data_IF_874417785491
#
_entry.id   IF_874417785491
#
_cell.length_a   1.000
_cell.length_b   1.000
_cell.length_c   1.000
_cell.angle_alpha   90.00
_cell.angle_beta   90.00
_cell.angle_gamma   90.00
#
_symmetry.space_group_name_H-M   'P 1'
#
loop_
_entity.id
_entity.type
_entity.pdbx_description
1 polymer ?
#
# COMPACT_ATOMS: atom_id res chain seq x y z
N UNK A 1 5.29 1.03 3.31
CA UNK A 1 6.74 1.60 2.50
C UNK A 1 6.48 0.48 1.91
N UNK A 2 7.18 0.96 0.43
CA UNK A 2 7.79 0.23 -0.64
C UNK A 2 9.42 0.64 -0.58
N UNK A 3 10.49 -0.76 -1.10
CA UNK A 3 10.82 -1.24 -0.91
C UNK A 3 11.28 -0.95 -2.30
N UNK A 4 12.55 -0.35 -2.54
CA UNK A 4 12.48 -0.55 -4.70
C UNK A 4 13.63 -1.00 -4.70
N UNK A 5 14.93 -1.40 -3.80
CA UNK A 5 16.41 -2.21 -4.28
C UNK A 5 15.50 -3.93 -3.91
N UNK A 6 15.03 -3.61 -2.67
CA UNK A 6 14.58 -5.51 -2.23
C UNK A 6 16.01 -5.74 -1.10
N UNK A 7 16.54 -4.89 -0.67
CA UNK A 7 18.03 -5.08 0.13
C UNK A 7 17.30 -4.79 1.63
N UNK A 8 18.30 -5.03 2.60
CA UNK A 8 17.91 -4.40 4.00
C UNK A 8 17.76 -3.15 3.86
N UNK A 9 16.54 -2.32 4.69
CA UNK A 9 15.79 -1.19 4.57
C UNK A 9 16.79 -0.35 5.98
N UNK A 10 17.01 0.78 5.11
CA UNK A 10 18.69 1.58 5.52
C UNK A 10 17.49 2.82 6.74
N UNK A 11 16.61 3.53 5.89
CA UNK A 11 15.93 4.62 6.55
C UNK A 11 14.76 4.67 5.85
N UNK A 12 13.49 5.32 6.05
CA UNK A 12 12.55 5.82 5.82
C UNK A 12 13.04 7.39 4.78
N UNK A 13 12.45 7.08 3.84
CA UNK A 13 12.79 8.10 2.63
C UNK A 13 14.39 8.16 2.18
N UNK A 14 15.13 7.18 2.41
CA UNK A 14 16.41 6.81 1.58
C UNK A 14 16.21 5.59 1.14
N UNK A 15 15.73 4.39 0.93
CA UNK A 15 15.57 3.87 -0.06
C UNK A 15 14.05 2.80 0.05
N UNK A 16 13.09 4.00 0.67
CA UNK A 16 12.01 3.58 1.52
C UNK A 16 11.25 4.72 1.17
N UNK A 17 9.90 4.25 0.11
CA UNK A 17 8.84 5.32 -0.66
C UNK A 17 8.27 4.45 0.28
N UNK A 18 7.19 6.01 0.82
CA UNK A 18 5.99 6.15 1.70
C UNK A 18 4.73 5.55 0.69
N UNK A 19 3.90 4.68 1.40
CA UNK A 19 2.54 4.02 0.41
C UNK A 19 1.77 4.68 1.24
N UNK A 20 1.53 4.65 2.30
CA UNK A 20 0.53 5.26 3.08
C UNK A 20 0.46 4.88 4.92
N UNK A 21 0.28 6.08 5.60
CA UNK A 21 0.67 5.55 6.77
C UNK A 21 -1.02 6.11 7.80
N UNK A 22 -0.97 5.59 9.00
CA UNK A 22 -2.49 5.95 9.68
C UNK A 22 -1.58 5.96 11.33
N UNK A 23 -2.28 7.17 11.84
CA UNK A 23 -1.98 6.83 13.31
C UNK A 23 -3.06 5.71 13.72
N UNK A 24 -2.78 5.62 14.97
CA UNK A 24 -3.96 4.43 15.85
C UNK A 24 -3.29 4.28 17.10
N UNK A 25 -4.38 4.09 17.94
CA UNK A 25 -4.19 4.32 19.83
C UNK A 25 -3.86 3.07 20.03
N UNK A 26 -2.33 2.64 20.30
CA UNK A 26 -2.51 1.40 20.97
C UNK A 26 -2.95 1.01 22.23
N UNK A 27 -3.61 0.22 21.73
CA UNK A 27 -4.30 -0.29 23.46
C UNK A 27 -3.73 -0.58 24.19
N UNK A 28 -3.73 -0.50 25.97
CA UNK A 28 -2.97 -0.99 26.88
C UNK A 28 -4.33 -2.07 27.31
N UNK A 29 -2.91 -3.12 27.32
CA UNK A 29 -3.69 -4.86 27.24
C UNK A 29 -3.16 -5.53 27.50
N UNK A 30 -3.10 -6.91 27.77
CA UNK A 30 -2.86 -8.15 27.17
C UNK A 30 -2.81 -8.51 26.36
N UNK A 31 -2.80 -9.09 25.18
CA UNK A 31 -2.99 -9.56 23.93
C UNK A 31 -4.27 -9.04 23.39
N UNK A 32 -3.71 -7.67 22.54
CA UNK A 32 -5.19 -6.78 21.30
C UNK A 32 -4.24 -7.35 19.77
N UNK A 33 -5.04 -7.36 19.18
CA UNK A 33 -4.96 -7.35 17.75
C UNK A 33 -4.99 -5.57 17.21
N UNK A 34 -4.19 -5.09 16.69
CA UNK A 34 -4.62 -3.68 16.32
C UNK A 34 -4.41 -3.48 14.80
N UNK A 35 -5.61 -3.42 14.00
CA UNK A 35 -6.03 -3.17 12.20
C UNK A 35 -5.81 -2.33 11.79
N UNK A 36 -5.39 -1.76 10.75
CA UNK A 36 -4.94 -0.43 10.34
C UNK A 36 -5.74 -1.06 9.13
N UNK A 37 -6.96 0.03 8.37
CA UNK A 37 -7.49 -0.12 7.25
C UNK A 37 -7.15 1.21 6.73
N UNK A 38 -6.99 1.11 5.20
CA UNK A 38 -6.45 2.46 4.31
C UNK A 38 -7.78 2.62 3.43
N UNK A 39 -7.99 3.95 3.36
CA UNK A 39 -9.18 4.20 2.77
C UNK A 39 -8.63 5.52 2.02
N UNK A 40 -8.57 6.01 0.57
CA UNK A 40 -8.53 4.71 -0.30
C UNK A 40 -7.61 3.98 -0.06
N UNK A 41 -7.58 2.20 -0.55
CA UNK A 41 -6.83 1.39 -0.28
C UNK A 41 -4.92 1.57 -0.66
N UNK A 42 -4.23 0.88 0.04
CA UNK A 42 -2.54 1.00 -0.36
C UNK A 42 -2.98 0.60 -1.52
N UNK A 43 -2.41 0.63 -2.68
CA UNK A 43 -1.65 0.34 -4.04
C UNK A 43 0.07 -0.25 -3.80
N UNK A 44 -0.21 -1.82 -3.69
CA UNK A 44 1.11 -2.21 -3.70
C UNK A 44 1.99 -3.10 -5.30
N UNK A 45 2.60 -2.40 -6.17
CA UNK A 45 3.12 -3.05 -7.39
C UNK A 45 3.01 -4.54 -7.22
N UNK A 46 2.94 -5.30 -8.28
CA UNK A 46 3.43 -6.40 -8.38
C UNK A 46 5.06 -7.10 -8.08
N UNK A 47 5.55 -7.70 -7.72
CA UNK A 47 6.66 -8.01 -7.60
C UNK A 47 7.70 -6.88 -6.82
N UNK A 48 7.31 -6.42 -5.83
CA UNK A 48 7.80 -5.55 -4.54
C UNK A 48 7.70 -5.92 -3.15
N UNK A 49 8.76 -5.97 -2.64
CA UNK A 49 8.87 -5.86 -1.38
C UNK A 49 8.48 -4.44 -0.20
N UNK A 50 7.78 -5.06 0.63
CA UNK A 50 6.89 -4.15 1.38
C UNK A 50 7.74 -4.02 2.42
N UNK A 51 7.63 -2.77 3.11
CA UNK A 51 8.51 -2.86 4.34
C UNK A 51 7.04 -2.13 5.80
N UNK A 52 6.44 -2.54 6.92
CA UNK A 52 6.00 -2.47 7.43
C UNK A 52 6.69 -1.51 8.80
N UNK A 53 6.21 -0.54 9.35
CA UNK A 53 6.88 0.02 10.11
C UNK A 53 5.89 0.67 11.49
N UNK A 54 5.91 0.36 12.39
CA UNK A 54 5.22 1.13 14.02
C UNK A 54 5.86 1.98 14.05
N UNK A 55 5.91 3.13 14.52
CA UNK A 55 6.48 4.28 15.28
C UNK A 55 5.71 4.36 16.37
N UNK A 56 6.09 4.29 17.63
CA UNK A 56 6.23 4.66 18.95
C UNK A 56 6.41 6.03 19.65
N UNK A 57 5.69 6.58 20.18
CA UNK A 57 6.58 7.89 20.49
C UNK A 57 7.15 7.28 21.76
N UNK A 58 8.05 8.14 22.28
CA UNK A 58 8.85 8.03 23.71
C UNK A 58 8.20 8.10 24.77
N UNK A 59 8.15 7.08 25.39
CA UNK A 59 7.44 6.95 27.09
C UNK A 59 8.57 8.20 27.71
N UNK A 60 7.72 8.75 28.29
CA UNK A 60 7.80 10.16 28.95
C UNK A 60 7.86 9.76 30.97
N UNK A 61 7.80 8.73 30.88
CA UNK A 61 8.26 7.97 32.64
C UNK A 61 8.70 6.33 32.48
N UNK A 62 9.41 6.17 32.10
CA UNK A 62 9.65 4.84 31.35
C UNK A 62 10.56 4.37 30.02
N UNK A 63 10.11 3.42 29.39
CA UNK A 63 10.25 2.57 28.02
C UNK A 63 9.51 2.25 27.20
N UNK A 64 9.46 2.61 25.83
CA UNK A 64 8.43 1.85 24.98
C UNK A 64 9.41 0.72 24.32
N UNK A 65 8.32 -0.79 24.39
CA UNK A 65 9.06 -1.87 23.78
C UNK A 65 7.87 -2.21 23.06
N UNK A 66 8.31 -3.51 22.12
CA UNK A 66 7.85 -4.43 21.40
C UNK A 66 7.52 -5.59 21.64
N UNK A 67 7.32 -6.78 21.47
CA UNK A 67 7.34 -8.42 21.34
C UNK A 67 7.41 -8.52 20.29
N UNK A 68 7.39 -9.98 20.26
CA UNK A 68 7.65 -10.98 18.93
C UNK A 68 7.60 -12.32 18.83
N UNK A 69 7.43 -12.82 18.29
CA UNK A 69 7.58 -14.38 18.73
C UNK A 69 9.25 -15.10 18.11
N UNK A 70 9.35 -16.56 18.32
CA UNK A 70 10.09 -17.29 17.70
C UNK A 70 10.01 -17.89 16.28
N UNK A 71 8.79 -17.98 15.94
CA UNK A 71 8.84 -18.26 14.40
C UNK A 71 9.61 -18.18 13.52
N UNK A 72 9.29 -19.20 12.46
CA UNK A 72 10.34 -19.13 11.08
C UNK A 72 10.33 -17.52 10.66
N UNK A 73 11.01 -17.12 9.93
CA UNK A 73 10.53 -15.84 8.94
C UNK A 73 11.43 -16.02 8.02
N UNK A 74 11.73 -15.30 7.00
CA UNK A 74 12.39 -15.14 5.60
C UNK A 74 13.02 -13.73 5.65
N UNK A 75 12.41 -12.74 6.70
CA UNK A 75 13.03 -11.66 6.63
C UNK A 75 13.34 -11.43 7.85
N UNK A 76 14.35 -10.67 8.19
CA UNK A 76 14.72 -9.93 9.76
C UNK A 76 13.67 -8.77 10.25
N UNK A 77 13.75 -8.71 11.20
CA UNK A 77 12.66 -7.70 12.28
C UNK A 77 13.93 -6.45 12.05
N UNK A 78 13.03 -5.41 12.15
CA UNK A 78 14.29 -3.97 12.23
C UNK A 78 13.65 -2.99 13.67
N UNK A 79 15.27 -2.83 13.96
CA UNK A 79 14.67 -1.24 15.18
C UNK A 79 15.62 -0.17 14.72
N UNK A 80 14.80 1.09 14.79
CA UNK A 80 15.37 2.80 14.61
C UNK A 80 15.02 3.35 15.45
N UNK A 81 16.06 3.91 16.40
CA UNK A 81 16.30 4.49 17.40
C UNK A 81 17.40 5.36 17.31
N UNK A 82 16.82 6.91 17.33
CA UNK A 82 18.01 8.01 17.08
C UNK A 82 18.72 7.82 18.60
N UNK A 83 17.57 8.11 19.76
CA UNK A 83 17.75 8.02 21.48
C UNK A 83 19.00 7.07 21.29
N UNK A 84 18.70 5.68 21.11
CA UNK A 84 19.49 4.73 21.40
C UNK A 84 20.80 4.68 20.43
N UNK A 85 21.21 5.54 19.61
CA UNK A 85 22.25 5.49 18.82
C UNK A 85 22.41 4.75 17.24
N UNK A 86 20.83 3.82 17.72
CA UNK A 86 20.37 3.15 16.37
C UNK A 86 20.12 4.20 15.20
N UNK A 87 20.63 4.82 14.19
CA UNK A 87 20.02 5.89 13.43
C UNK A 87 19.78 5.33 12.24
N UNK A 88 20.06 4.19 11.85
CA UNK A 88 19.12 3.33 10.65
C UNK A 88 18.44 2.41 11.13
N UNK A 89 17.94 1.98 10.76
CA UNK A 89 16.89 0.25 10.58
C UNK A 89 18.14 -0.73 11.04
N UNK A 90 18.10 -1.22 11.74
CA UNK A 90 19.18 -2.12 12.40
C UNK A 90 18.69 -3.67 12.78
N UNK A 91 19.45 -4.66 12.45
CA UNK A 91 18.56 -5.87 12.45
C UNK A 91 18.56 -6.17 13.86
N UNK A 92 17.39 -7.13 14.31
CA UNK A 92 17.46 -8.04 15.83
C UNK A 92 18.51 -8.47 16.04
N UNK A 93 18.94 -9.41 15.44
CA UNK A 93 19.60 -9.97 15.06
C UNK A 93 21.10 -9.52 15.33
N UNK A 94 21.61 -8.98 14.60
CA UNK A 94 22.79 -7.86 15.10
C UNK A 94 23.39 -7.58 15.95
N UNK A 95 22.05 -7.28 16.89
CA UNK A 95 22.08 -6.53 18.18
C UNK A 95 21.56 -7.90 19.62
N UNK A 96 21.82 -9.11 19.14
CA UNK A 96 21.53 -10.01 20.20
C UNK A 96 20.38 -10.82 20.58
N UNK A 97 19.51 -10.25 19.56
CA UNK A 97 18.14 -10.63 19.78
C UNK A 97 17.67 -11.72 18.38
N UNK A 98 17.97 -12.11 17.97
CA UNK A 98 17.60 -13.64 16.66
C UNK A 98 16.92 -14.13 16.62
N UNK A 99 16.36 -14.26 17.75
CA UNK A 99 14.78 -15.64 17.99
C UNK A 99 13.51 -14.12 18.29
N UNK A 100 13.92 -13.03 17.94
CA UNK A 100 12.20 -11.94 18.00
C UNK A 100 11.89 -11.63 16.71
N UNK A 101 10.90 -11.83 16.03
CA UNK A 101 10.10 -11.56 14.74
C UNK A 101 8.76 -10.45 15.51
N UNK A 102 8.85 -9.96 14.77
CA UNK A 102 7.66 -8.56 15.11
C UNK A 102 6.23 -9.94 13.75
N UNK A 103 5.24 -10.02 14.72
CA UNK A 103 4.33 -10.77 13.83
C UNK A 103 3.35 -9.33 12.92
N UNK A 104 3.39 -9.40 11.70
CA UNK A 104 2.03 -8.96 11.28
C UNK A 104 1.16 -9.89 10.42
N UNK A 105 -0.31 -9.89 10.40
CA UNK A 105 -1.08 -9.65 9.25
C UNK A 105 -1.35 -8.86 8.34
N UNK A 106 -1.33 -9.31 6.69
CA UNK A 106 -1.40 -8.50 6.13
C UNK A 106 -2.88 -8.85 5.44
N UNK A 107 -4.08 -8.32 5.10
CA UNK A 107 -4.95 -8.12 4.68
C UNK A 107 -5.16 -7.66 3.61
N UNK A 108 -4.96 -8.41 2.08
CA UNK A 108 -5.00 -7.71 0.67
C UNK A 108 -5.53 -8.20 -0.31
N UNK A 109 -6.00 -7.51 -1.28
CA UNK A 109 -6.82 -8.18 -2.80
C UNK A 109 -6.13 -7.91 -4.10
N UNK A 110 -5.79 -8.72 -4.98
CA UNK A 110 -5.20 -8.51 -6.22
C UNK A 110 -5.69 -7.06 -6.72
N UNK A 111 -4.52 -6.17 -6.99
CA UNK A 111 -5.20 -4.97 -7.74
C UNK A 111 -5.46 -3.79 -7.05
N UNK A 112 -4.47 -3.13 -7.42
CA UNK A 112 -4.11 -1.99 -7.10
C UNK A 112 -4.01 -0.01 -7.76
N UNK A 113 -4.85 0.48 -7.48
CA UNK A 113 -5.52 1.01 -8.73
C UNK A 113 -6.99 0.18 -9.21
N UNK A 114 -7.92 0.96 -9.71
CA UNK A 114 -9.26 0.20 -9.96
C UNK A 114 -8.45 -0.58 -10.86
N UNK A 115 -8.78 -1.92 -11.71
CA UNK A 115 -8.34 -2.89 -12.19
C UNK A 115 -8.02 -2.07 -13.92
N UNK A 116 -6.14 -2.44 -13.76
CA UNK A 116 -5.25 -1.96 -14.66
C UNK A 116 -6.26 -1.44 -16.41
N UNK A 117 -7.64 -1.23 -16.41
CA UNK A 117 -8.28 -1.77 -17.20
C UNK A 117 -9.60 -0.22 -16.80
N UNK A 118 -8.78 1.11 -16.79
CA UNK A 118 -9.78 2.02 -16.37
C UNK A 118 -10.83 2.32 -17.45
N UNK A 119 -10.90 2.05 -18.66
CA UNK A 119 -12.05 1.50 -19.65
C UNK A 119 -12.71 0.89 -20.04
N UNK A 120 -12.31 -0.33 -19.46
CA UNK A 120 -13.09 -1.62 -19.03
C UNK A 120 -14.58 -1.28 -18.22
N UNK A 121 -15.48 -0.74 -18.20
CA UNK A 121 -16.42 -0.74 -17.67
C UNK A 121 -17.40 -1.94 -17.39
N UNK A 122 -17.27 -3.03 -18.14
CA UNK A 122 -17.77 -4.27 -17.66
C UNK A 122 -17.53 -5.32 -17.53
N UNK A 123 -16.09 -5.43 -16.25
CA UNK A 123 -15.20 -5.87 -15.99
C UNK A 123 -15.17 -7.42 -16.56
N UNK A 124 -15.06 -7.41 -17.84
CA UNK A 124 -14.61 -8.63 -18.55
C UNK A 124 -13.11 -8.94 -19.39
N UNK A 125 -12.23 -8.10 -18.65
CA UNK A 125 -10.60 -7.76 -18.95
C UNK A 125 -10.45 -7.41 -20.19
N UNK A 126 -10.73 -6.90 -20.78
CA UNK A 126 -10.80 -6.77 -22.03
C UNK A 126 -11.63 -5.29 -22.84
N UNK A 127 -10.64 -3.85 -22.48
CA UNK A 127 -11.34 -2.77 -23.07
C UNK A 127 -11.30 -2.98 -24.71
N UNK A 128 -12.92 -2.91 -25.06
CA UNK A 128 -13.22 -3.29 -26.37
C UNK A 128 -14.66 -2.57 -27.04
N UNK A 129 -15.16 -3.19 -28.19
CA UNK A 129 -16.31 -2.22 -28.56
C UNK A 129 -17.48 -2.49 -27.33
N UNK A 130 -17.49 -3.15 -26.56
CA UNK A 130 -18.37 -2.74 -25.33
C UNK A 130 -18.02 -2.08 -24.54
N UNK A 131 -16.90 -1.62 -24.08
CA UNK A 131 -16.88 -0.20 -23.56
C UNK A 131 -16.94 0.95 -23.82
N UNK A 132 -16.87 0.79 -24.96
CA UNK A 132 -17.06 2.00 -26.00
C UNK A 132 -18.15 2.51 -26.15
N UNK A 133 -19.20 1.11 -25.88
CA UNK A 133 -20.80 1.36 -25.63
C UNK A 133 -21.14 2.37 -24.49
N UNK A 134 -20.48 1.52 -23.69
CA UNK A 134 -20.60 2.35 -22.40
C UNK A 134 -20.32 4.12 -22.18
N UNK A 135 -19.29 4.41 -23.25
CA UNK A 135 -19.47 5.76 -23.09
C UNK A 135 -20.38 6.47 -23.80
N UNK A 136 -20.85 5.77 -25.07
CA UNK A 136 -21.90 6.99 -25.61
C UNK A 136 -22.98 6.76 -25.25
N UNK A 137 -23.29 5.67 -24.37
CA UNK A 137 -24.21 5.50 -23.45
C UNK A 137 -24.27 6.56 -21.70
N UNK A 138 -23.20 6.75 -21.56
CA UNK A 138 -22.93 7.96 -20.66
C UNK A 138 -22.88 9.35 -21.05
N UNK A 139 -22.96 9.93 -22.41
CA UNK A 139 -22.36 11.11 -23.20
C UNK A 139 -23.30 11.88 -22.70
N UNK A 140 -22.17 13.12 -22.37
CA UNK A 140 -23.28 14.18 -21.91
C UNK A 140 -22.47 14.73 -20.59
N UNK A 141 -22.84 15.24 -19.82
CA UNK A 141 -22.83 15.62 -18.51
C UNK A 141 -22.96 14.15 -17.47
N UNK A 142 -22.00 14.31 -16.69
CA UNK A 142 -21.51 12.49 -16.21
C UNK A 142 -20.62 12.84 -14.46
N UNK A 143 -20.96 13.67 -13.97
CA UNK A 143 -20.03 14.18 -12.44
C UNK A 143 -20.09 13.00 -12.01
N UNK A 144 -18.54 12.37 -12.31
CA UNK A 144 -17.81 10.74 -11.18
C UNK A 144 -19.03 9.75 -11.26
N UNK A 145 -18.90 9.58 -12.79
CA UNK A 145 -19.38 8.33 -13.46
C UNK A 145 -18.12 8.06 -14.08
N UNK A 146 -17.87 6.41 -14.40
CA UNK A 146 -16.50 5.53 -14.84
C UNK A 146 -16.12 6.17 -16.26
N UNK A 147 -17.32 6.41 -16.79
CA UNK A 147 -16.90 7.02 -18.67
C UNK A 147 -16.09 8.37 -18.49
N UNK A 148 -16.43 8.84 -17.69
CA UNK A 148 -15.78 9.99 -17.13
C UNK A 148 -14.06 10.36 -17.23
N UNK A 149 -13.42 9.40 -17.99
CA UNK A 149 -11.67 9.07 -17.58
C UNK A 149 -10.85 10.59 -17.39
N UNK A 150 -11.49 11.65 -17.98
CA UNK A 150 -10.31 12.83 -17.74
C UNK A 150 -11.08 13.73 -16.74
N UNK A 151 -12.03 13.39 -15.81
CA UNK A 151 -12.57 13.95 -14.62
C UNK A 151 -13.24 15.25 -14.06
N UNK A 152 -13.66 16.01 -15.87
CA UNK A 152 -13.89 17.31 -16.19
C UNK A 152 -15.52 17.30 -15.88
N UNK A 153 -16.40 16.01 -15.59
CA UNK A 153 -17.69 16.08 -15.68
C UNK A 153 -18.83 16.09 -16.42
N UNK A 154 -17.92 15.53 -17.79
CA UNK A 154 -18.60 15.57 -18.95
C UNK A 154 -18.08 14.46 -20.19
N UNK A 155 -18.69 13.33 -20.38
CA UNK A 155 -18.20 11.96 -20.72
C UNK A 155 -18.19 12.66 -22.27
N UNK A 156 -17.42 12.55 -23.41
CA UNK A 156 -17.31 13.81 -24.33
C UNK A 156 -16.00 12.79 -25.29
N UNK A 157 -15.48 13.83 -26.59
CA UNK A 157 -14.77 13.34 -27.31
C UNK A 157 -13.11 13.24 -26.74
N UNK A 158 -12.47 13.82 -25.18
CA UNK A 158 -11.60 13.52 -25.11
C UNK A 158 -11.72 12.17 -24.09
N UNK A 159 -12.70 11.61 -23.51
CA UNK A 159 -12.85 10.35 -22.78
C UNK A 159 -12.63 9.21 -23.78
N UNK A 160 -13.14 9.41 -24.97
CA UNK A 160 -12.93 8.33 -26.15
C UNK A 160 -11.58 8.38 -26.62
N UNK A 161 -10.99 9.41 -26.28
CA UNK A 161 -9.84 9.49 -26.62
C UNK A 161 -8.68 8.78 -25.67
N UNK A 162 -8.54 9.02 -24.52
CA UNK A 162 -8.23 8.24 -23.53
C UNK A 162 -8.80 6.32 -23.13
N UNK A 163 -10.26 6.07 -23.77
CA UNK A 163 -10.21 4.85 -24.12
C UNK A 163 -9.42 4.22 -24.90
N UNK A 164 -9.76 5.14 -26.62
CA UNK A 164 -8.88 4.23 -27.25
C UNK A 164 -7.07 3.83 -27.03
N UNK A 165 -6.47 4.87 -26.40
CA UNK A 165 -5.93 4.39 -25.66
C UNK A 165 -5.50 3.41 -24.61
N UNK A 166 -6.12 2.71 -24.24
CA UNK A 166 -6.55 1.66 -23.55
C UNK A 166 -6.87 0.15 -23.97
N UNK A 167 -7.32 0.74 -25.31
CA UNK A 167 -7.83 -0.23 -25.99
C UNK A 167 -7.01 -1.95 -25.72
N UNK A 168 -7.71 -3.16 -25.56
CA UNK A 168 -7.43 -4.04 -25.80
C UNK A 168 -7.49 -5.13 -24.44
N UNK A 169 -6.89 -6.20 -24.20
CA UNK A 169 -6.79 -6.95 -23.06
C UNK A 169 -6.06 -6.00 -21.74
N UNK A 170 -6.39 -6.13 -20.86
CA UNK A 170 -5.86 -5.30 -19.58
C UNK A 170 -5.57 -6.30 -18.24
N UNK A 171 -4.24 -6.53 -17.98
CA UNK A 171 -4.17 -7.58 -17.17
C UNK A 171 -4.33 -7.06 -15.18
#
# INVERSE_FOLDING_TARGET
>A
WLDADGGDPTAPGTDLTLLGSRDTVIAQGAFNLQTAAFDPPICVPADSVIVATIAIDPSTDGFASFAGNASPSTSSTYVLSDSCGLTTFTKLEDIGFPDINWAVDLEATLGCGGDGCEGDFNDDGIVNGADFGSILAAWGPCSGCPEDLNGDGVVSGADVGLLLSLWGPCP
#
